data_IF_366770306707
#
_entry.id   IF_366770306707
#
_cell.length_a   1.000
_cell.length_b   1.000
_cell.length_c   1.000
_cell.angle_alpha   90.00
_cell.angle_beta   90.00
_cell.angle_gamma   90.00
#
_symmetry.space_group_name_H-M   'P 1'
#
loop_
_entity.id
_entity.type
_entity.pdbx_description
1 polymer ?
#
# COMPACT_ATOMS: atom_id res chain seq x y z
N UNK A 1 -36.52 -15.73 -35.40
CA UNK A 1 -36.30 -14.53 -34.89
C UNK A 1 -36.59 -14.27 -33.47
N UNK A 2 -36.48 -15.02 -32.71
CA UNK A 2 -36.91 -14.86 -31.07
C UNK A 2 -35.45 -15.55 -30.08
N UNK A 3 -34.44 -16.42 -30.62
CA UNK A 3 -33.45 -16.52 -30.17
C UNK A 3 -32.19 -15.48 -30.22
N UNK A 4 -32.48 -14.56 -31.34
CA UNK A 4 -31.39 -13.58 -31.59
C UNK A 4 -31.44 -12.49 -30.08
N UNK A 5 -32.77 -11.91 -30.23
CA UNK A 5 -32.47 -11.05 -29.02
C UNK A 5 -32.33 -11.51 -27.61
N UNK A 6 -32.35 -12.90 -27.31
CA UNK A 6 -31.77 -12.95 -26.01
C UNK A 6 -30.05 -12.78 -25.40
N UNK A 7 -29.26 -12.78 -27.19
CA UNK A 7 -27.94 -13.03 -27.13
C UNK A 7 -27.59 -11.55 -26.78
N UNK A 8 -27.92 -10.69 -27.83
CA UNK A 8 -27.69 -9.21 -27.51
C UNK A 8 -27.68 -8.84 -26.27
N UNK A 9 -29.17 -9.46 -25.54
CA UNK A 9 -29.25 -8.46 -24.51
C UNK A 9 -28.43 -9.26 -22.96
N UNK A 10 -27.56 -10.54 -23.24
CA UNK A 10 -26.49 -11.01 -22.41
C UNK A 10 -25.51 -10.24 -22.71
N UNK A 11 -24.79 -10.28 -23.79
CA UNK A 11 -23.46 -9.29 -24.30
C UNK A 11 -23.96 -7.66 -23.67
N UNK A 12 -24.69 -7.19 -23.67
CA UNK A 12 -24.52 -5.73 -23.45
C UNK A 12 -24.56 -5.49 -21.82
N UNK A 13 -25.05 -6.92 -21.13
CA UNK A 13 -25.41 -6.97 -19.55
C UNK A 13 -23.55 -7.33 -19.20
N UNK A 14 -22.58 -7.52 -20.10
CA UNK A 14 -21.07 -7.81 -19.67
C UNK A 14 -20.08 -6.37 -20.57
N UNK A 15 -20.83 -5.36 -20.48
CA UNK A 15 -19.73 -4.42 -20.62
C UNK A 15 -19.81 -3.49 -19.24
N UNK A 16 -18.93 -4.15 -18.10
CA UNK A 16 -18.47 -3.54 -17.14
C UNK A 16 -17.50 -2.58 -17.56
N UNK A 17 -17.32 -1.38 -17.27
CA UNK A 17 -16.71 -0.12 -17.66
C UNK A 17 -15.76 -0.61 -16.36
N UNK A 18 -14.85 -1.37 -16.63
CA UNK A 18 -13.26 -1.43 -15.44
C UNK A 18 -12.83 -0.49 -15.57
N UNK A 19 -12.33 0.58 -14.93
CA UNK A 19 -11.47 1.42 -15.14
C UNK A 19 -10.14 0.83 -14.04
N UNK A 20 -9.24 0.54 -14.61
CA UNK A 20 -8.28 0.36 -13.89
C UNK A 20 -7.58 1.84 -12.91
N UNK A 21 -7.70 1.65 -11.81
CA UNK A 21 -6.86 3.09 -11.04
C UNK A 21 -5.92 2.44 -9.83
N UNK A 22 -4.47 3.32 -10.13
CA UNK A 22 -3.81 2.99 -8.96
C UNK A 22 -4.06 3.40 -7.82
N UNK A 23 -3.68 2.68 -6.57
CA UNK A 23 -3.54 2.63 -5.36
C UNK A 23 -3.44 4.55 -4.86
N UNK A 24 -3.09 5.02 -5.62
CA UNK A 24 -2.93 6.43 -5.16
C UNK A 24 -4.01 7.74 -5.54
N UNK A 25 -4.33 7.07 -6.86
CA UNK A 25 -6.16 7.70 -7.19
C UNK A 25 -6.79 7.36 -6.42
N UNK A 26 -7.10 6.15 -6.30
CA UNK A 26 -7.89 5.63 -5.58
C UNK A 26 -8.17 6.01 -3.96
N UNK A 27 -7.11 6.59 -3.13
CA UNK A 27 -6.63 7.07 -1.96
C UNK A 27 -6.90 8.48 -1.71
N UNK A 28 -6.54 8.99 -2.63
CA UNK A 28 -6.73 10.82 -2.62
C UNK A 28 -8.01 10.64 -2.95
N UNK A 29 -8.99 10.03 -3.92
CA UNK A 29 -10.32 10.14 -3.93
C UNK A 29 -11.20 9.74 -3.11
N UNK A 30 -10.43 8.47 -2.07
CA UNK A 30 -11.49 8.49 -0.65
C UNK A 30 -10.94 9.09 0.36
N UNK A 31 -10.03 10.09 -0.03
CA UNK A 31 -9.57 10.62 1.71
C UNK A 31 -9.03 12.52 1.23
N UNK A 32 -10.19 12.63 0.23
CA UNK A 32 -9.55 13.97 -0.73
C UNK A 32 -9.85 15.26 0.54
N UNK A 33 -10.86 14.88 1.98
CA UNK A 33 -10.71 15.57 3.03
C UNK A 33 -10.38 15.36 3.81
N UNK A 34 -9.79 14.22 4.39
CA UNK A 34 -8.10 14.18 5.02
C UNK A 34 -7.68 13.43 4.77
N UNK A 35 -6.44 14.41 4.74
CA UNK A 35 -4.98 13.78 3.69
C UNK A 35 -4.32 12.56 4.79
N UNK A 36 -4.32 12.49 5.91
CA UNK A 36 -3.59 11.44 6.97
C UNK A 36 -3.43 10.37 6.54
N UNK A 37 -4.81 10.22 6.29
CA UNK A 37 -5.02 8.61 5.76
C UNK A 37 -4.77 7.79 4.83
N UNK A 38 -4.48 8.69 3.31
CA UNK A 38 -4.15 8.53 2.27
C UNK A 38 -2.71 7.69 2.37
N UNK A 39 -2.03 7.68 3.08
CA UNK A 39 -0.54 6.76 3.21
C UNK A 39 -1.21 5.43 3.57
N UNK A 40 -1.66 5.53 4.64
CA UNK A 40 -2.18 4.54 5.41
C UNK A 40 -3.25 3.40 4.06
N UNK A 41 -3.90 3.73 3.70
CA UNK A 41 -4.54 3.54 2.54
C UNK A 41 -3.73 3.24 1.37
N UNK A 42 -2.91 3.39 0.50
CA UNK A 42 -2.01 2.86 -0.49
C UNK A 42 -1.01 2.18 0.35
N UNK A 43 -0.38 1.91 1.50
CA UNK A 43 0.22 1.21 2.20
C UNK A 43 -0.83 -0.08 2.24
N UNK A 44 -1.94 0.07 2.96
CA UNK A 44 -3.16 -1.71 2.82
C UNK A 44 -3.18 -2.21 1.30
N UNK A 45 -3.31 -1.46 0.18
CA UNK A 45 -3.20 -1.81 -1.20
C UNK A 45 -1.45 -2.77 -1.61
N UNK A 46 -0.47 -2.36 -0.90
CA UNK A 46 0.72 -2.50 -1.11
C UNK A 46 0.65 -3.67 -0.09
N UNK A 47 -0.06 -3.66 1.08
CA UNK A 47 -0.08 -4.94 1.99
C UNK A 47 1.06 -4.95 3.08
N UNK A 48 1.76 -3.47 3.24
CA UNK A 48 2.64 -3.29 4.15
C UNK A 48 1.62 -2.76 5.51
N UNK A 49 0.89 -2.67 5.42
CA UNK A 49 -0.12 -3.00 6.68
C UNK A 49 -1.51 -3.16 6.29
N UNK A 50 -2.66 -3.64 6.91
CA UNK A 50 -4.30 -3.74 6.72
C UNK A 50 -5.22 -3.07 7.75
N UNK A 51 -6.40 -3.43 7.32
CA UNK A 51 -7.37 -2.63 7.73
C UNK A 51 -7.46 -2.37 9.15
N UNK A 52 -6.67 -3.38 9.93
CA UNK A 52 -6.63 -3.40 11.76
C UNK A 52 -5.52 -2.60 11.47
N UNK A 53 -4.47 -1.80 11.15
CA UNK A 53 -3.04 -0.63 10.84
C UNK A 53 -2.44 -1.46 11.67
N UNK A 54 -1.95 -3.23 11.35
CA UNK A 54 -1.26 -4.27 11.49
C UNK A 54 0.32 -3.68 10.95
N UNK A 55 0.91 -4.19 11.44
CA UNK A 55 2.82 -4.11 11.36
C UNK A 55 3.63 -5.00 11.70
N UNK A 56 2.98 -6.42 11.55
CA UNK A 56 4.05 -7.62 12.19
C UNK A 56 4.66 -8.15 10.98
N UNK A 57 5.20 -9.23 11.17
CA UNK A 57 6.54 -9.55 10.63
C UNK A 57 6.00 -10.05 9.07
N UNK A 58 4.79 -10.34 8.83
CA UNK A 58 4.85 -10.57 7.50
C UNK A 58 4.11 -9.05 6.43
N UNK A 59 3.87 -7.97 7.58
CA UNK A 59 3.60 -6.92 6.61
C UNK A 59 5.39 -6.06 6.22
N UNK A 60 6.03 -5.97 7.48
CA UNK A 60 7.58 -5.69 6.69
C UNK A 60 8.51 -6.41 6.37
N UNK A 61 7.83 -8.00 6.40
CA UNK A 61 9.00 -8.84 5.48
C UNK A 61 8.35 -8.40 3.84
N UNK A 62 7.02 -7.75 3.36
CA UNK A 62 6.41 -7.46 2.48
C UNK A 62 7.08 -6.27 1.93
N UNK A 63 7.30 -5.34 2.80
CA UNK A 63 7.97 -4.15 2.73
C UNK A 63 9.62 -4.18 1.98
N UNK A 64 10.04 -5.27 2.73
CA UNK A 64 11.72 -5.72 2.60
C UNK A 64 11.85 -6.25 1.48
N UNK A 65 10.81 -6.94 1.18
CA UNK A 65 10.55 -7.57 -0.72
C UNK A 65 10.32 -6.45 -1.16
N UNK A 66 9.54 -5.89 -1.51
CA UNK A 66 9.54 -4.55 -2.00
C UNK A 66 11.23 -3.64 -2.57
N UNK A 67 11.25 -3.57 -1.20
CA UNK A 67 12.92 -2.56 -0.84
C UNK A 67 14.37 -3.77 -1.91
N UNK A 68 14.06 -5.30 -1.52
CA UNK A 68 14.59 -5.70 -2.31
C UNK A 68 14.98 -5.95 -3.21
N UNK A 69 13.23 -6.70 -3.89
CA UNK A 69 13.40 -7.16 -5.23
C UNK A 69 13.56 -5.51 -6.17
N UNK A 70 13.04 -4.27 -6.04
CA UNK A 70 13.58 -2.55 -6.88
C UNK A 70 15.15 -2.22 -6.30
N UNK A 71 15.69 -2.91 -6.07
CA UNK A 71 16.99 -2.65 -5.76
C UNK A 71 17.28 -1.48 -4.93
N UNK A 72 16.39 -1.43 -4.16
CA UNK A 72 16.81 -0.61 -2.70
C UNK A 72 17.88 -0.59 -2.01
N UNK A 73 17.62 -1.97 -1.75
CA UNK A 73 18.71 -2.79 -0.56
C UNK A 73 19.57 -4.07 -1.35
N UNK A 74 20.54 -4.10 -0.78
CA UNK A 74 20.93 -5.54 -1.26
C UNK A 74 21.02 -6.56 -0.39
N UNK A 75 21.56 -7.44 -1.09
CA UNK A 75 21.13 -9.04 -0.23
C UNK A 75 21.89 -8.95 1.15
N UNK A 76 23.24 -8.41 1.48
CA UNK A 76 23.81 -8.18 2.36
C UNK A 76 23.04 -7.26 3.35
N UNK A 77 22.15 -6.55 3.17
CA UNK A 77 22.14 -5.21 4.02
C UNK A 77 19.94 -6.12 4.67
N UNK A 78 19.60 -7.05 3.70
CA UNK A 78 18.20 -7.52 4.27
C UNK A 78 18.14 -7.82 5.75
N UNK A 79 19.11 -8.33 6.75
CA UNK A 79 18.97 -8.43 7.79
C UNK A 79 18.76 -7.06 8.83
N UNK A 80 19.59 -6.19 8.26
CA UNK A 80 20.22 -4.43 8.86
C UNK A 80 18.64 -4.23 8.87
N UNK A 81 18.28 -4.10 7.75
CA UNK A 81 16.81 -3.97 7.32
C UNK A 81 15.52 -4.08 8.26
N UNK A 82 15.44 -5.28 8.00
CA UNK A 82 13.98 -5.70 8.66
C UNK A 82 14.77 -5.61 10.41
N UNK A 83 15.32 -5.54 10.86
CA UNK A 83 15.94 -4.92 11.72
C UNK A 83 15.41 -3.29 12.39
N UNK A 84 15.71 -2.71 11.47
CA UNK A 84 15.42 -1.49 11.30
C UNK A 84 13.34 -1.07 11.13
N UNK A 85 12.80 -1.89 9.90
CA UNK A 85 11.34 -1.65 9.96
C UNK A 85 10.79 -2.28 11.02
N UNK A 86 11.14 -3.49 11.86
CA UNK A 86 10.55 -4.31 13.09
C UNK A 86 11.07 -2.71 14.37
N UNK A 87 12.20 -2.26 14.73
CA UNK A 87 12.49 -1.05 15.18
C UNK A 87 11.05 0.29 14.91
N UNK A 88 11.04 0.59 14.08
CA UNK A 88 9.87 1.62 13.25
C UNK A 88 8.54 1.02 13.61
N UNK A 89 8.02 -0.47 13.56
CA UNK A 89 7.08 -0.69 13.64
C UNK A 89 6.67 -0.75 15.15
N UNK A 90 7.55 -0.72 15.92
CA UNK A 90 7.12 -1.00 17.25
C UNK A 90 7.31 0.72 17.62
N UNK A 91 7.92 1.41 17.22
CA UNK A 91 7.19 2.86 17.56
C UNK A 91 6.22 3.33 16.89
N UNK A 92 5.89 2.87 15.97
CA UNK A 92 4.19 3.36 15.71
C UNK A 92 3.36 2.48 15.80
N UNK A 93 3.17 1.26 16.62
CA UNK A 93 2.58 0.45 17.50
C UNK A 93 2.17 1.18 18.56
N UNK A 94 3.25 1.84 19.40
CA UNK A 94 3.24 2.51 20.62
C UNK A 94 2.32 4.28 20.34
N UNK A 95 2.13 4.38 19.16
CA UNK A 95 1.22 5.67 18.82
C UNK A 95 0.19 5.24 18.70
N UNK A 96 -0.16 3.78 18.46
CA UNK A 96 -1.76 3.48 17.82
C UNK A 96 -2.76 3.97 19.07
N UNK A 97 -3.75 3.65 19.21
CA UNK A 97 -4.95 3.79 20.20
C UNK A 97 -6.25 2.81 19.45
N UNK A 98 -6.39 2.28 19.87
CA UNK A 98 -7.86 1.05 19.99
C UNK A 98 -9.19 1.77 19.21
N UNK A 99 -9.38 2.68 19.80
CA UNK A 99 -10.60 3.41 19.05
C UNK A 99 -10.55 4.70 18.37
N UNK A 100 -9.34 4.78 17.16
CA UNK A 100 -9.01 6.34 17.22
C UNK A 100 -8.94 6.00 15.84
N UNK A 101 -9.34 6.00 14.65
CA UNK A 101 -9.01 5.84 13.53
C UNK A 101 -7.99 7.18 12.80
N UNK A 102 -7.93 7.83 13.36
CA UNK A 102 -7.52 9.42 12.27
C UNK A 102 -5.97 9.20 13.48
N UNK A 103 -5.45 8.39 14.43
CA UNK A 103 -4.22 8.68 15.26
C UNK A 103 -3.90 6.96 14.73
N UNK A 104 -4.47 6.14 13.98
CA UNK A 104 -3.52 5.40 13.91
C UNK A 104 -3.31 5.46 12.37
N UNK A 105 -3.91 6.18 11.64
CA UNK A 105 -3.34 6.63 10.56
C UNK A 105 -2.08 7.39 10.43
N UNK A 106 -2.30 8.45 11.25
CA UNK A 106 -0.56 8.99 11.46
C UNK A 106 0.07 7.80 12.20
N UNK A 107 -0.06 6.66 13.03
CA UNK A 107 1.17 6.12 13.26
C UNK A 107 1.69 5.17 12.19
N UNK A 108 0.37 4.92 10.71
CA UNK A 108 1.40 4.79 9.52
C UNK A 108 2.10 5.56 8.86
N UNK A 109 1.87 6.84 9.13
CA UNK A 109 2.63 7.82 8.69
C UNK A 109 4.01 7.84 9.25
N UNK A 110 3.94 7.96 10.51
CA UNK A 110 5.05 7.88 11.40
C UNK A 110 6.20 6.65 11.04
N UNK A 111 5.59 5.52 10.62
CA UNK A 111 6.10 4.18 10.47
C UNK A 111 6.75 4.41 8.94
N UNK A 112 6.28 4.72 8.04
CA UNK A 112 7.13 5.30 6.94
C UNK A 112 8.00 6.06 6.70
N UNK A 113 8.00 7.57 7.54
CA UNK A 113 9.01 8.25 7.87
C UNK A 113 9.85 7.66 8.88
N UNK A 114 9.79 6.89 9.48
CA UNK A 114 10.76 6.01 10.13
C UNK A 114 11.85 4.50 9.37
N UNK A 115 10.82 4.28 8.26
CA UNK A 115 11.17 3.20 7.51
C UNK A 115 12.55 3.81 6.52
N UNK A 116 12.35 4.64 5.83
CA UNK A 116 13.10 5.48 5.06
C UNK A 116 14.01 6.45 5.41
N UNK A 117 13.33 7.03 6.58
CA UNK A 117 14.81 7.62 7.60
C UNK A 117 16.39 6.65 8.26
N UNK A 118 16.91 6.71 7.96
CA UNK A 118 18.09 5.86 8.23
C UNK A 118 19.78 5.65 7.31
N UNK A 119 20.40 4.99 7.75
CA UNK A 119 22.02 4.89 6.94
C UNK A 119 22.24 3.51 6.54
N UNK A 120 20.71 2.51 5.72
CA UNK A 120 21.16 1.68 4.78
C UNK A 120 20.74 1.72 3.54
N UNK A 121 19.76 3.03 3.16
CA UNK A 121 19.22 2.81 2.06
C UNK A 121 18.97 4.97 1.89
N UNK A 122 19.12 4.76 0.58
CA UNK A 122 18.35 6.63 0.56
C UNK A 122 16.92 6.83 -0.05
N UNK A 123 16.63 8.05 0.89
CA UNK A 123 15.03 8.12 0.14
C UNK A 123 14.80 8.27 -0.72
N UNK A 124 15.43 8.07 -2.20
CA UNK A 124 15.34 8.17 -3.70
C UNK A 124 15.44 6.70 -3.74
N UNK A 125 15.95 6.07 -3.81
CA UNK A 125 16.09 4.66 -3.95
C UNK A 125 14.62 3.87 -3.35
N UNK A 126 14.31 4.48 -1.98
CA UNK A 126 13.47 3.74 -1.40
C UNK A 126 12.15 4.56 -2.08
N UNK A 127 11.84 5.72 -2.44
CA UNK A 127 10.91 6.31 -3.02
C UNK A 127 10.39 5.22 -4.86
N UNK A 128 11.24 5.41 -5.24
CA UNK A 128 11.87 4.73 -6.87
C UNK A 128 10.70 2.97 -6.79
N UNK A 129 11.45 2.35 -5.63
CA UNK A 129 11.24 0.97 -5.01
C UNK A 129 9.53 0.71 -4.56
N UNK A 130 9.22 1.96 -4.25
CA UNK A 130 7.50 2.24 -3.58
C UNK A 130 6.74 2.61 -4.89
N UNK A 131 7.51 3.28 -5.55
CA UNK A 131 6.46 3.85 -7.05
C UNK A 131 6.56 2.59 -8.03
N UNK A 132 7.91 1.79 -7.97
CA UNK A 132 7.69 0.67 -9.40
C UNK A 132 6.79 -0.58 -8.61
N UNK A 133 6.84 -0.73 -7.30
CA UNK A 133 6.12 -1.34 -6.86
C UNK A 133 4.05 -1.05 -7.09
N UNK A 134 4.15 0.05 -6.58
CA UNK A 134 2.97 0.59 -7.33
C UNK A 134 1.94 0.50 -9.15
N UNK A 135 3.21 0.55 -9.51
CA UNK A 135 3.32 0.53 -10.82
C UNK A 135 2.68 -1.14 -11.46
N UNK A 136 2.89 -1.86 -10.81
CA UNK A 136 2.37 -3.95 -10.68
C UNK A 136 1.06 -3.76 -10.39
N UNK A 137 0.51 -2.76 -9.20
CA UNK A 137 -0.88 -2.89 -8.83
C UNK A 137 -1.82 -1.94 -9.51
N UNK A 138 -2.65 -2.78 -10.29
CA UNK A 138 -3.93 -2.34 -11.00
C UNK A 138 -5.33 -2.82 -10.08
N UNK A 139 -6.39 -1.53 -9.79
CA UNK A 139 -7.23 -2.27 -9.39
C UNK A 139 -8.86 -1.83 -10.15
N UNK A 140 -9.09 -3.05 -10.30
CA UNK A 140 -10.40 -2.98 -11.32
C UNK A 140 -11.38 -2.50 -10.40
N UNK A 141 -12.20 -1.42 -10.49
CA UNK A 141 -13.28 -0.62 -10.03
C UNK A 141 -14.62 -1.20 -11.10
N UNK A 142 -15.29 -1.75 -10.19
CA UNK A 142 -16.96 -2.36 -10.84
C UNK A 142 -17.79 -1.07 -10.50
N UNK A 143 -18.21 -0.16 -11.81
CA UNK A 143 -19.45 0.84 -11.10
C UNK A 143 -20.41 -0.12 -11.08
#
# INVERSE_FOLDING_TARGET
MKQLSFILLVVAALTLESNASSPKEICEKRHQDDDICVTYCEYSYYGFTNDEFKLDDEHINKLKDVLLNFEAIKDNEVDKTVAHLKKCANEAKAKQASDNTRKNCYSIVHYQRCAYVNDIFTFSAYDEAIRKNAATISITIRK
#
